data_IF_407157727824
#
_entry.id   IF_407157727824
#
_cell.length_a   1.000
_cell.length_b   1.000
_cell.length_c   1.000
_cell.angle_alpha   90.00
_cell.angle_beta   90.00
_cell.angle_gamma   90.00
#
_symmetry.space_group_name_H-M   'P 1'
#
loop_
_entity.id
_entity.type
_entity.pdbx_description
1 polymer ?
#
# COMPACT_ATOMS: atom_id res chain seq x y z
N UNK A 1 -72.26 23.11 8.86
CA UNK A 1 -71.11 24.33 9.35
C UNK A 1 -70.58 23.93 11.00
N UNK A 2 -69.59 24.04 10.30
CA UNK A 2 -68.34 23.71 11.87
C UNK A 2 -68.56 22.55 12.65
N UNK A 3 -67.19 21.69 12.74
CA UNK A 3 -66.01 21.32 13.13
C UNK A 3 -65.99 21.77 14.59
N UNK A 4 -65.30 21.23 15.45
CA UNK A 4 -64.38 20.29 15.83
C UNK A 4 -63.89 19.55 16.79
N UNK A 5 -63.54 18.38 16.98
CA UNK A 5 -62.98 17.34 17.81
C UNK A 5 -62.63 17.83 19.17
N UNK A 6 -63.04 17.54 20.48
CA UNK A 6 -61.91 16.12 20.87
C UNK A 6 -60.98 15.84 21.07
N UNK A 7 -60.66 15.66 22.29
CA UNK A 7 -59.25 15.35 23.38
C UNK A 7 -59.73 14.62 24.42
N UNK A 8 -59.29 13.04 24.37
CA UNK A 8 -59.70 12.52 25.71
C UNK A 8 -58.34 11.26 25.96
N UNK A 9 -57.66 11.53 26.73
CA UNK A 9 -57.14 10.41 27.02
C UNK A 9 -57.37 8.84 26.95
N UNK A 10 -56.62 7.98 26.01
CA UNK A 10 -56.54 6.96 26.57
C UNK A 10 -55.31 6.18 26.67
N UNK A 11 -55.01 5.75 28.02
CA UNK A 11 -53.95 4.52 28.09
C UNK A 11 -53.95 3.43 27.44
N UNK A 12 -53.18 3.19 27.01
CA UNK A 12 -53.12 1.57 25.87
C UNK A 12 -51.51 1.11 25.97
N UNK A 13 -52.15 0.42 27.41
CA UNK A 13 -50.93 -0.67 28.00
C UNK A 13 -50.14 -1.71 26.36
N UNK A 14 -48.95 -0.72 26.45
CA UNK A 14 -48.16 -1.82 25.15
C UNK A 14 -47.37 -2.76 25.75
N UNK A 15 -47.64 -4.28 25.91
CA UNK A 15 -46.64 -4.95 26.72
C UNK A 15 -45.36 -5.22 25.87
N UNK A 16 -44.28 -4.53 26.15
CA UNK A 16 -42.92 -4.92 25.78
C UNK A 16 -42.78 -5.93 26.13
N UNK A 17 -42.54 -7.33 25.26
CA UNK A 17 -42.11 -8.63 25.18
C UNK A 17 -40.80 -8.01 25.06
N UNK A 18 -39.86 -8.30 26.11
CA UNK A 18 -38.63 -8.10 26.31
C UNK A 18 -38.08 -9.10 25.10
N UNK A 19 -37.69 -8.71 23.75
CA UNK A 19 -37.05 -9.40 23.10
C UNK A 19 -35.30 -8.61 23.20
N UNK A 20 -34.90 -9.45 24.59
CA UNK A 20 -33.22 -9.91 24.28
C UNK A 20 -32.93 -10.09 23.25
N UNK A 21 -32.36 -9.11 22.36
CA UNK A 21 -31.30 -8.98 21.43
C UNK A 21 -30.34 -9.36 22.15
N UNK A 22 -29.83 -10.58 22.02
CA UNK A 22 -28.55 -10.46 22.32
C UNK A 22 -27.54 -9.59 21.28
N UNK A 23 -26.95 -8.31 22.81
CA UNK A 23 -25.93 -7.42 22.65
C UNK A 23 -24.62 -8.49 21.49
N UNK A 24 -24.81 -9.15 22.33
CA UNK A 24 -23.20 -10.65 21.88
C UNK A 24 -23.01 -10.47 20.23
N UNK A 25 -23.93 -11.05 19.67
CA UNK A 25 -24.51 -11.04 18.34
C UNK A 25 -23.92 -10.21 17.57
N UNK A 26 -24.17 -8.76 17.44
CA UNK A 26 -23.96 -7.48 17.27
C UNK A 26 -22.55 -6.90 17.49
N UNK A 27 -21.93 -7.30 18.65
CA UNK A 27 -20.43 -7.23 19.54
C UNK A 27 -19.85 -8.04 18.58
N UNK A 28 -20.54 -9.19 18.22
CA UNK A 28 -19.51 -10.18 17.19
C UNK A 28 -19.00 -9.68 15.84
N UNK A 29 -19.71 -9.00 15.29
CA UNK A 29 -20.18 -8.32 13.64
C UNK A 29 -19.11 -7.53 13.76
N UNK A 30 -19.09 -6.61 14.86
CA UNK A 30 -18.50 -5.23 14.54
C UNK A 30 -17.12 -5.39 15.06
N UNK A 31 -16.55 -7.24 15.98
CA UNK A 31 -15.30 -7.07 16.05
C UNK A 31 -14.57 -7.91 15.11
N UNK A 32 -15.35 -8.16 14.24
CA UNK A 32 -14.32 -9.42 12.88
C UNK A 32 -14.45 -8.30 11.88
N UNK A 33 -14.48 -7.31 11.96
CA UNK A 33 -14.21 -6.23 10.81
C UNK A 33 -12.75 -5.35 10.42
N UNK A 34 -11.88 -5.19 11.40
CA UNK A 34 -10.60 -4.48 11.11
C UNK A 34 -9.41 -5.29 11.65
N UNK A 35 -9.27 -6.40 11.67
CA UNK A 35 -8.17 -7.21 11.64
C UNK A 35 -7.60 -7.47 10.37
N UNK A 36 -6.16 -6.77 10.04
CA UNK A 36 -5.56 -6.84 8.84
C UNK A 36 -4.86 -8.01 9.18
N UNK A 37 -4.50 -9.53 8.96
CA UNK A 37 -3.70 -10.02 9.05
C UNK A 37 -1.79 -9.50 8.07
N UNK A 38 -1.16 -8.97 8.46
CA UNK A 38 -0.25 -8.42 7.62
C UNK A 38 0.68 -10.12 7.53
N UNK A 39 1.19 -10.78 6.44
CA UNK A 39 1.74 -11.87 5.78
C UNK A 39 3.42 -12.16 6.69
N UNK A 40 3.73 -11.14 7.54
CA UNK A 40 4.74 -11.42 8.71
C UNK A 40 4.92 -11.12 9.87
N UNK A 41 5.52 -11.34 11.00
CA UNK A 41 5.34 -11.20 11.70
C UNK A 41 6.88 -9.99 12.64
N UNK A 42 6.75 -9.47 13.73
CA UNK A 42 7.95 -8.92 13.78
C UNK A 42 9.37 -9.38 13.37
N UNK A 43 9.57 -10.53 13.98
CA UNK A 43 10.68 -11.29 14.23
C UNK A 43 11.13 -11.20 13.02
N UNK A 44 9.86 -12.09 11.94
CA UNK A 44 10.14 -11.90 10.29
C UNK A 44 10.81 -10.91 9.68
N UNK A 45 10.05 -9.68 9.87
CA UNK A 45 10.26 -7.83 9.44
C UNK A 45 11.61 -8.09 9.98
N UNK A 46 12.56 -8.31 11.38
CA UNK A 46 13.41 -7.67 11.92
C UNK A 46 14.77 -8.29 10.71
N UNK A 47 14.19 -9.92 10.72
CA UNK A 47 15.55 -10.91 10.01
C UNK A 47 15.25 -10.13 8.66
N UNK A 48 14.30 -9.90 8.05
CA UNK A 48 14.51 -9.51 7.02
C UNK A 48 15.25 -7.87 6.56
N UNK A 49 14.98 -7.14 7.80
CA UNK A 49 15.89 -5.86 7.72
C UNK A 49 16.98 -6.26 7.67
N UNK A 50 17.78 -7.13 8.80
CA UNK A 50 18.78 -7.77 9.22
C UNK A 50 19.54 -7.69 7.28
N UNK A 51 18.56 -9.00 6.85
CA UNK A 51 19.32 -9.43 5.62
C UNK A 51 19.80 -8.55 4.53
N UNK A 52 18.87 -7.39 4.58
CA UNK A 52 18.76 -6.29 3.48
C UNK A 52 19.72 -5.07 3.84
N UNK A 53 20.46 -5.31 5.12
CA UNK A 53 21.23 -3.91 5.37
C UNK A 53 20.27 -2.78 5.49
N UNK A 54 19.30 -2.77 6.30
CA UNK A 54 18.21 -1.81 6.48
C UNK A 54 18.67 -1.17 7.89
N UNK A 55 19.43 -0.05 7.93
CA UNK A 55 19.35 0.51 9.28
C UNK A 55 19.86 1.89 9.05
N UNK A 56 19.52 2.64 9.94
CA UNK A 56 20.22 4.38 10.07
C UNK A 56 21.54 4.20 10.12
N UNK A 57 22.31 3.44 10.74
CA UNK A 57 23.59 3.00 10.39
C UNK A 57 24.24 2.18 9.11
N UNK A 58 23.35 2.11 8.00
CA UNK A 58 24.13 1.75 6.71
C UNK A 58 24.05 2.69 6.17
N UNK A 59 22.93 3.77 6.14
CA UNK A 59 22.63 5.12 5.67
C UNK A 59 23.86 6.18 5.64
N UNK A 60 23.94 7.28 4.97
CA UNK A 60 25.23 8.44 5.05
C UNK A 60 24.45 9.17 6.06
N UNK A 61 25.64 9.86 6.85
CA UNK A 61 25.15 10.88 7.55
C UNK A 61 24.48 11.75 7.08
N UNK A 62 24.39 12.65 5.78
CA UNK A 62 23.74 13.46 5.21
C UNK A 62 23.52 12.84 3.99
N UNK A 63 22.02 12.99 3.91
CA UNK A 63 20.82 12.36 2.95
C UNK A 63 20.18 13.49 2.24
N UNK A 64 20.38 13.76 1.21
CA UNK A 64 19.48 14.56 0.28
C UNK A 64 18.16 14.16 0.32
N UNK A 65 17.05 14.83 1.45
CA UNK A 65 15.76 14.64 1.28
C UNK A 65 15.36 15.82 -0.33
N UNK A 66 14.53 15.17 -1.45
CA UNK A 66 13.89 15.41 -2.34
C UNK A 66 15.13 15.98 -3.67
N UNK A 67 15.58 14.66 -3.62
CA UNK A 67 16.94 14.98 -4.85
C UNK A 67 16.42 14.94 -6.16
N UNK A 68 16.37 16.24 -7.03
CA UNK A 68 16.17 16.22 -8.41
C UNK A 68 16.08 14.62 -9.35
N UNK A 69 17.22 13.98 -8.58
CA UNK A 69 17.28 12.68 -9.41
C UNK A 69 15.93 11.68 -9.37
N UNK A 70 16.06 11.01 -10.58
CA UNK A 70 14.47 10.29 -10.36
C UNK A 70 14.55 9.25 -9.47
N UNK A 71 15.62 8.46 -9.66
CA UNK A 71 15.83 7.37 -9.00
C UNK A 71 16.94 7.41 -7.50
N UNK A 72 17.32 8.80 -7.46
CA UNK A 72 17.63 9.03 -6.61
C UNK A 72 19.35 8.37 -6.07
N UNK A 73 19.97 8.13 -4.72
CA UNK A 73 20.45 7.67 -4.46
C UNK A 73 20.47 6.31 -3.84
N UNK A 74 21.69 5.26 -3.61
CA UNK A 74 21.49 4.19 -3.03
C UNK A 74 23.06 4.06 -2.72
N UNK A 75 23.45 4.12 -1.42
CA UNK A 75 24.78 4.13 -1.00
C UNK A 75 24.88 2.45 -0.79
N UNK A 76 24.01 2.01 0.38
CA UNK A 76 24.44 0.52 0.91
C UNK A 76 24.32 -0.42 -0.21
N UNK A 77 23.31 -0.14 -1.47
CA UNK A 77 23.57 -0.79 -2.64
C UNK A 77 22.60 -1.85 -2.31
N UNK A 78 21.38 -1.33 -1.38
CA UNK A 78 20.17 -2.71 -1.42
C UNK A 78 18.89 -2.39 -2.31
N UNK A 79 18.82 -1.10 -3.30
CA UNK A 79 18.03 -0.92 -4.32
C UNK A 79 16.50 -0.01 -3.51
N UNK A 80 17.33 0.41 -2.85
CA UNK A 80 16.13 1.72 -1.57
C UNK A 80 16.84 2.89 -2.01
N UNK A 81 16.08 3.70 -2.39
CA UNK A 81 16.36 5.05 -2.03
C UNK A 81 16.59 5.52 -1.13
N UNK A 82 17.81 6.00 -0.70
CA UNK A 82 18.28 6.24 0.92
C UNK A 82 17.41 7.89 1.14
N UNK A 83 17.27 8.26 0.81
CA UNK A 83 16.02 9.64 1.24
C UNK A 83 14.91 8.67 1.65
N UNK A 84 14.03 7.59 1.00
CA UNK A 84 12.85 6.53 1.26
C UNK A 84 13.50 5.91 2.48
N UNK A 85 14.31 5.48 2.25
CA UNK A 85 14.50 4.14 3.49
C UNK A 85 15.06 5.43 4.41
N UNK A 86 15.28 6.30 4.94
CA UNK A 86 15.19 7.05 5.69
C UNK A 86 14.07 7.80 6.45
N UNK A 87 13.53 7.82 5.87
CA UNK A 87 11.93 8.46 5.82
C UNK A 87 10.85 7.18 6.37
N UNK A 88 11.08 5.74 6.18
CA UNK A 88 10.51 4.75 6.57
C UNK A 88 11.22 4.18 8.25
N UNK A 89 12.20 4.67 8.23
CA UNK A 89 12.92 4.10 9.19
C UNK A 89 12.62 5.28 10.10
N UNK A 90 12.48 6.79 10.14
CA UNK A 90 11.51 7.43 11.13
C UNK A 90 10.60 7.75 11.34
N UNK A 91 9.69 7.40 10.55
CA UNK A 91 8.09 7.47 10.04
C UNK A 91 7.83 6.03 10.57
N UNK A 92 7.87 4.97 10.65
CA UNK A 92 7.35 3.79 11.33
C UNK A 92 7.77 2.93 12.50
N UNK A 93 7.22 2.51 13.66
CA UNK A 93 7.14 2.32 14.24
C UNK A 93 7.67 0.62 14.47
N UNK A 94 6.71 0.06 13.63
CA UNK A 94 6.72 -1.57 13.58
C UNK A 94 7.79 -1.54 12.55
N UNK A 95 8.58 -2.60 12.94
CA UNK A 95 9.58 -2.67 11.68
C UNK A 95 8.94 -3.51 10.48
N UNK A 96 7.54 -4.41 10.62
CA UNK A 96 6.53 -4.74 9.49
C UNK A 96 6.13 -4.07 8.78
N UNK A 97 5.64 -2.52 9.34
CA UNK A 97 5.56 -1.39 8.18
C UNK A 97 6.67 -0.93 7.26
N UNK A 98 7.55 -0.98 7.87
CA UNK A 98 8.88 -0.52 7.30
C UNK A 98 9.55 -1.35 6.38
N UNK A 99 9.40 -2.72 6.45
CA UNK A 99 9.41 -3.87 5.74
C UNK A 99 8.64 -3.76 4.23
N UNK A 100 7.23 -3.96 4.64
CA UNK A 100 6.04 -2.90 3.52
C UNK A 100 6.82 -1.56 2.27
N UNK A 101 6.83 -1.13 3.25
CA UNK A 101 7.01 0.32 2.45
C UNK A 101 8.79 -0.07 1.37
N UNK A 102 9.55 -1.29 2.10
CA UNK A 102 10.47 -1.49 1.19
C UNK A 102 10.43 -2.54 0.10
N UNK A 103 9.57 -3.52 0.33
CA UNK A 103 8.58 -4.50 -0.82
C UNK A 103 8.09 -3.72 -1.57
N UNK A 104 7.68 -2.46 -1.59
CA UNK A 104 6.60 -1.60 -2.66
C UNK A 104 7.74 -0.90 -3.63
N UNK A 105 8.93 -0.75 -3.35
CA UNK A 105 10.25 -0.41 -3.78
C UNK A 105 10.46 -0.52 -4.90
N UNK A 106 10.37 -2.16 -5.06
CA UNK A 106 10.38 -2.99 -6.35
C UNK A 106 9.30 -2.70 -7.22
N UNK A 107 7.96 -2.09 -6.65
CA UNK A 107 7.02 -2.30 -7.68
C UNK A 107 7.03 -0.45 -8.44
N UNK A 108 7.31 0.48 -7.14
CA UNK A 108 7.91 1.95 -7.92
C UNK A 108 8.70 1.63 -8.74
N UNK A 109 9.86 1.29 -8.54
CA UNK A 109 11.11 1.00 -9.05
C UNK A 109 11.15 0.72 -10.67
N UNK A 110 10.15 0.00 -10.80
CA UNK A 110 9.34 -0.52 -11.97
C UNK A 110 8.33 0.45 -13.31
N UNK A 111 7.93 1.10 -12.24
CA UNK A 111 7.02 2.30 -12.74
C UNK A 111 8.04 3.72 -13.37
N UNK A 112 9.10 3.69 -12.68
CA UNK A 112 10.09 4.48 -12.91
C UNK A 112 11.13 4.41 -14.16
N UNK A 113 11.20 3.32 -13.88
CA UNK A 113 11.92 2.78 -15.41
C UNK A 113 10.96 2.46 -16.74
N UNK A 114 9.54 2.01 -16.41
CA UNK A 114 8.80 2.26 -17.62
C UNK A 114 8.67 3.62 -17.80
N UNK A 115 8.75 4.61 -17.66
CA UNK A 115 8.69 6.11 -17.82
C UNK A 115 10.11 6.73 -18.35
N UNK A 116 11.26 6.07 -17.33
CA UNK A 116 12.52 6.46 -17.82
C UNK A 116 12.82 5.66 -19.48
N UNK A 117 12.54 4.66 -19.71
CA UNK A 117 12.75 3.75 -21.00
C UNK A 117 11.57 3.74 -21.71
N UNK A 118 10.70 3.75 -22.00
CA UNK A 118 9.47 3.89 -23.06
C UNK A 118 9.38 2.87 -24.13
N UNK A 119 10.70 2.68 -24.50
CA UNK A 119 10.92 1.77 -25.60
C UNK A 119 10.78 -0.04 -24.96
N UNK A 120 11.46 -0.08 -23.74
CA UNK A 120 10.88 -1.21 -23.18
C UNK A 120 9.66 -2.12 -23.17
N UNK A 121 8.90 -2.56 -24.09
CA UNK A 121 7.87 -3.30 -24.40
C UNK A 121 7.82 -4.07 -23.34
N UNK A 122 6.52 -3.80 -22.45
CA UNK A 122 5.90 -4.35 -21.12
C UNK A 122 4.68 -5.41 -22.11
N UNK A 123 4.69 -6.93 -22.22
CA UNK A 123 3.30 -7.40 -22.25
C UNK A 123 2.26 -6.98 -21.60
N UNK A 124 0.81 -7.18 -22.43
CA UNK A 124 0.02 -6.77 -21.76
C UNK A 124 -0.60 -7.02 -20.15
N UNK A 125 -0.11 -8.93 -20.04
CA UNK A 125 -0.02 -9.13 -18.80
C UNK A 125 1.21 -8.63 -17.80
N UNK A 126 2.52 -8.25 -18.29
CA UNK A 126 2.81 -7.42 -17.29
C UNK A 126 2.56 -6.01 -17.03
N UNK A 127 1.69 -5.73 -17.60
CA UNK A 127 1.21 -4.53 -17.67
C UNK A 127 -0.01 -4.28 -16.48
N UNK A 128 -0.83 -5.18 -16.87
CA UNK A 128 -2.08 -5.80 -15.57
C UNK A 128 -1.11 -6.07 -14.23
N UNK A 129 -0.14 -6.79 -14.12
CA UNK A 129 0.70 -7.31 -12.93
C UNK A 129 1.01 -6.17 -12.31
N UNK A 130 1.82 -5.32 -13.01
CA UNK A 130 1.98 -4.05 -12.81
C UNK A 130 1.35 -2.93 -11.91
N UNK A 131 0.21 -2.83 -12.81
CA UNK A 131 -1.06 -2.05 -12.29
C UNK A 131 -1.60 -2.61 -10.99
N UNK A 132 -2.18 -3.48 -10.88
CA UNK A 132 -2.64 -4.34 -9.54
C UNK A 132 -1.98 -4.63 -8.74
N UNK A 133 -0.43 -5.07 -8.77
CA UNK A 133 0.35 -4.97 -7.58
C UNK A 133 0.36 -3.36 -7.11
N UNK A 134 0.81 -2.31 -7.75
CA UNK A 134 0.45 -0.79 -7.48
C UNK A 134 -0.39 -0.55 -6.76
N UNK A 135 -1.69 -1.12 -7.51
CA UNK A 135 -3.08 -0.40 -6.60
C UNK A 135 -2.86 -1.48 -5.46
N UNK A 136 -2.73 -2.44 -5.46
CA UNK A 136 -2.67 -3.01 -3.94
C UNK A 136 -1.69 -3.16 -2.89
N UNK A 137 -1.07 -2.51 -3.25
CA UNK A 137 0.13 -1.79 -2.29
C UNK A 137 -0.65 -0.32 -1.79
N UNK A 138 -1.56 0.12 -2.86
CA UNK A 138 -1.80 1.86 -2.16
C UNK A 138 -3.21 1.10 -1.29
N UNK A 139 -3.95 0.17 -1.87
CA UNK A 139 -5.42 -0.19 -1.28
C UNK A 139 -5.18 -0.44 0.52
N UNK A 140 -3.72 -1.62 0.43
CA UNK A 140 -3.51 -1.99 1.51
C UNK A 140 -3.32 -0.73 2.44
N UNK A 141 -2.13 0.24 2.41
CA UNK A 141 -1.81 1.26 2.97
C UNK A 141 -3.34 1.61 3.61
N UNK A 142 -4.18 1.79 2.83
CA UNK A 142 -5.59 2.88 3.08
C UNK A 142 -6.56 2.24 4.15
N UNK A 143 -5.96 0.78 4.14
CA UNK A 143 -7.19 -0.36 5.09
C UNK A 143 -6.39 -0.24 6.43
N UNK A 144 -4.95 -0.54 6.33
CA UNK A 144 -4.12 0.05 7.54
C UNK A 144 -4.38 1.30 8.32
N UNK A 145 -4.33 2.08 7.42
CA UNK A 145 -4.48 3.41 8.02
C UNK A 145 -6.06 3.99 8.51
N UNK A 146 -6.97 3.29 8.65
CA UNK A 146 -8.07 2.82 9.11
C UNK A 146 -8.41 2.37 10.51
N UNK A 147 -7.06 1.61 11.24
CA UNK A 147 -6.50 1.14 12.08
C UNK A 147 -5.68 1.53 12.99
N UNK A 148 -4.55 2.28 11.78
CA UNK A 148 -3.61 2.85 12.76
C UNK A 148 -3.49 4.90 12.15
N UNK A 149 -3.88 5.60 12.40
CA UNK A 149 -4.39 6.57 12.09
C UNK A 149 -3.26 7.38 11.72
N UNK A 150 -2.22 7.24 12.59
CA UNK A 150 -0.80 7.67 12.44
C UNK A 150 -0.02 7.23 11.23
N UNK A 151 -0.14 6.14 10.59
CA UNK A 151 0.25 5.48 9.60
C UNK A 151 0.61 6.69 8.33
N UNK A 152 1.97 6.87 7.84
CA UNK A 152 1.89 7.46 6.67
C UNK A 152 1.61 6.52 5.44
N UNK A 153 1.19 7.09 4.61
CA UNK A 153 1.55 6.18 3.25
C UNK A 153 2.53 6.43 2.22
N UNK A 154 2.97 4.99 2.51
CA UNK A 154 4.83 5.37 2.25
C UNK A 154 4.76 5.78 0.08
N UNK A 155 3.63 5.40 0.03
CA UNK A 155 3.99 6.46 -1.56
C UNK A 155 3.71 7.43 -1.57
N UNK A 156 3.57 8.46 -0.60
CA UNK A 156 3.77 10.27 -0.57
C UNK A 156 5.31 10.37 -0.09
N UNK A 157 6.01 9.18 0.35
CA UNK A 157 7.22 9.32 0.57
C UNK A 157 8.39 8.80 -0.63
N UNK A 158 7.57 7.86 -1.03
CA UNK A 158 8.39 7.67 -2.30
C UNK A 158 8.55 8.32 -3.86
N UNK A 159 7.36 9.09 -4.01
CA UNK A 159 6.97 9.87 -4.70
C UNK A 159 6.78 11.52 -4.22
N UNK A 160 8.01 12.03 -3.35
CA UNK A 160 8.19 13.08 -2.69
C UNK A 160 8.72 14.28 -3.83
N UNK A 161 8.72 14.23 -4.59
CA UNK A 161 9.44 15.50 -5.53
C UNK A 161 8.08 15.91 -7.37
N UNK A 162 8.21 16.55 -7.36
CA UNK A 162 7.19 17.03 -8.74
C UNK A 162 7.73 15.74 -9.72
N UNK A 163 8.72 15.83 -10.40
CA UNK A 163 9.21 14.82 -11.12
C UNK A 163 8.80 13.46 -10.90
N UNK A 164 9.27 12.98 -9.71
CA UNK A 164 8.74 11.66 -9.28
C UNK A 164 7.10 11.55 -9.59
N UNK A 165 6.34 12.33 -9.14
CA UNK A 165 5.10 12.83 -9.66
C UNK A 165 4.87 12.30 -10.74
N UNK A 166 5.06 13.10 -11.37
CA UNK A 166 5.27 13.34 -13.09
C UNK A 166 5.29 11.79 -13.64
N UNK A 167 6.17 11.05 -13.21
CA UNK A 167 7.26 10.05 -13.44
C UNK A 167 5.97 8.70 -13.47
N UNK A 168 5.58 8.96 -12.07
CA UNK A 168 4.83 7.63 -11.74
C UNK A 168 3.42 7.87 -12.67
N UNK A 169 2.67 8.97 -13.07
CA UNK A 169 1.72 9.57 -13.44
C UNK A 169 1.61 9.00 -14.68
N UNK A 170 2.53 9.12 -15.64
CA UNK A 170 3.14 9.02 -17.30
C UNK A 170 3.31 7.77 -17.30
N UNK A 171 3.89 6.91 -16.22
CA UNK A 171 4.05 5.61 -16.28
C UNK A 171 2.35 4.72 -15.63
N UNK A 172 1.75 4.88 -15.23
CA UNK A 172 0.46 4.60 -15.13
C UNK A 172 -0.44 4.97 -16.08
N UNK A 173 0.02 6.31 -16.90
CA UNK A 173 -0.62 5.96 -18.27
C UNK A 173 -0.19 5.42 -19.42
N UNK A 174 0.81 5.16 -19.17
CA UNK A 174 1.41 4.37 -20.13
C UNK A 174 0.94 3.07 -20.14
N UNK A 175 0.73 2.16 -18.57
CA UNK A 175 0.17 0.86 -18.04
C UNK A 175 -1.20 0.66 -19.08
N UNK A 176 -1.64 1.98 -18.33
CA UNK A 176 -3.59 1.90 -19.08
C UNK A 176 -3.66 1.57 -20.82
N UNK A 177 -2.55 2.54 -21.63
CA UNK A 177 -2.38 1.99 -22.81
C UNK A 177 -2.03 1.24 -23.33
N UNK A 178 -0.77 0.49 -22.44
CA UNK A 178 -0.89 -0.82 -23.19
C UNK A 178 -1.76 -2.13 -23.03
N UNK A 179 -2.78 -1.56 -21.39
CA UNK A 179 -3.62 -2.57 -20.98
C UNK A 179 -5.10 -2.72 -22.19
N UNK A 180 -4.87 -1.24 -22.63
CA UNK A 180 -5.89 -1.17 -24.23
C UNK A 180 -7.69 -1.57 -23.28
N UNK A 181 -8.49 -2.16 -24.34
CA UNK A 181 -9.35 -2.84 -24.31
C UNK A 181 -9.84 -4.00 -23.31
N UNK A 182 -8.35 -4.53 -22.76
CA UNK A 182 -8.35 -5.84 -21.86
C UNK A 182 -8.75 -5.48 -20.61
N UNK A 183 -9.70 -4.55 -20.02
CA UNK A 183 -9.70 -3.95 -18.62
C UNK A 183 -10.83 -4.87 -18.18
N UNK A 184 -11.51 -5.14 -18.79
CA UNK A 184 -12.03 -7.07 -18.54
C UNK A 184 -11.57 -7.33 -17.84
N UNK A 185 -10.04 -8.08 -18.14
CA UNK A 185 -9.00 -9.17 -17.23
C UNK A 185 -8.61 -8.15 -16.05
N UNK A 186 -8.53 -7.14 -15.45
CA UNK A 186 -8.32 -6.66 -14.63
C UNK A 186 -8.78 -7.50 -13.39
N UNK A 187 -8.09 -7.80 -12.79
CA UNK A 187 -8.61 -8.25 -11.32
C UNK A 187 -7.98 -8.01 -10.05
N UNK A 188 -8.49 -7.15 -9.23
CA UNK A 188 -7.68 -6.75 -8.11
C UNK A 188 -8.29 -7.97 -6.85
N UNK A 189 -7.51 -8.50 -6.26
CA UNK A 189 -7.47 -9.22 -4.58
C UNK A 189 -7.74 -8.29 -3.62
N UNK A 190 -9.02 -9.56 -3.30
CA UNK A 190 -10.34 -9.04 -2.15
C UNK A 190 -9.04 -8.82 -0.44
N UNK A 191 -8.39 -9.52 -0.82
CA UNK A 191 -7.44 -9.11 0.40
C UNK A 191 -5.83 -8.23 0.23
N UNK A 192 -5.93 -6.53 -0.15
CA UNK A 192 -4.94 -5.85 -0.84
C UNK A 192 -3.89 -6.37 -0.44
N UNK A 193 -3.19 -6.67 1.16
CA UNK A 193 -1.55 -7.16 1.45
C UNK A 193 -1.80 -8.14 1.18
N UNK A 194 -2.16 -9.42 1.31
CA UNK A 194 -1.24 -10.60 0.39
C UNK A 194 -0.34 -10.22 -0.16
N UNK A 195 -0.76 -8.77 -1.27
CA UNK A 195 0.62 -8.72 -2.13
C UNK A 195 2.46 -8.62 -1.76
N UNK A 196 2.22 -8.55 -0.59
CA UNK A 196 3.76 -8.45 0.25
C UNK A 196 3.98 -9.75 1.06
N UNK A 197 3.13 -10.84 0.75
CA UNK A 197 3.52 -12.16 1.24
C UNK A 197 4.15 -12.71 -0.31
N UNK A 198 2.89 -12.19 -1.55
CA UNK A 198 4.18 -12.44 -3.06
C UNK A 198 5.31 -11.58 -3.48
N UNK A 199 5.26 -10.55 -2.78
CA UNK A 199 6.90 -9.77 -2.75
C UNK A 199 7.96 -10.15 -1.90
N UNK A 200 7.90 -10.75 -0.87
CA UNK A 200 8.67 -11.60 -0.10
C UNK A 200 9.36 -12.77 -0.95
N UNK A 201 8.81 -13.63 -1.32
CA UNK A 201 8.82 -14.93 -2.24
C UNK A 201 9.35 -14.42 -3.57
N UNK A 202 8.98 -13.30 -4.05
CA UNK A 202 9.83 -12.72 -5.41
C UNK A 202 11.27 -12.52 -5.09
N UNK A 203 12.30 -13.46 -5.46
CA UNK A 203 14.12 -12.80 -5.34
C UNK A 203 14.12 -11.69 -4.90
N UNK A 204 15.55 -11.14 -4.38
CA UNK A 204 15.43 -9.83 -3.87
C UNK A 204 15.54 -8.60 -5.19
N UNK A 205 15.14 -7.73 -3.88
CA UNK A 205 15.57 -5.94 -4.47
C UNK A 205 17.00 -6.18 -5.30
N UNK A 206 17.87 -7.08 -5.34
CA UNK A 206 19.13 -7.37 -6.20
C UNK A 206 18.95 -8.05 -7.48
N UNK A 207 18.11 -8.58 -7.70
CA UNK A 207 18.07 -9.70 -8.80
C UNK A 207 17.61 -8.85 -9.89
N UNK A 208 16.85 -7.97 -9.80
CA UNK A 208 16.52 -6.80 -11.09
C UNK A 208 17.59 -6.20 -12.06
N UNK A 209 18.74 -6.31 -11.25
CA UNK A 209 20.06 -5.73 -12.09
C UNK A 209 20.58 -6.72 -12.97
N UNK A 210 20.35 -7.99 -12.74
CA UNK A 210 20.99 -8.82 -14.54
C UNK A 210 20.40 -9.07 -15.07
N UNK A 211 19.49 -8.35 -15.69
CA UNK A 211 18.33 -8.13 -16.78
C UNK A 211 18.66 -6.91 -17.51
N UNK A 212 19.37 -5.76 -16.85
CA UNK A 212 19.48 -4.81 -17.73
C UNK A 212 21.18 -3.94 -17.23
N UNK A 213 22.26 -4.70 -17.45
CA UNK A 213 23.73 -5.04 -17.25
C UNK A 213 23.99 -5.42 -18.38
N UNK A 214 23.34 -5.90 -18.96
CA UNK A 214 23.77 -6.15 -20.82
C UNK A 214 23.41 -5.44 -21.60
N UNK A 215 24.09 -4.46 -21.66
CA UNK A 215 24.04 -3.07 -23.08
C UNK A 215 25.80 -2.72 -23.06
#
# INVERSE_FOLDING_TARGET
MTQLYRFLLCLALVSFSTYGFSQTALDTQLNNQHHIDLPFNQYSALKLLAKWQVSSTELPAYTEINSELLFGSDYNNNNVRDDYEKALLAAYKQPEYVVMGLLATSIWQRLLQLYNSPEQKLSEKEAIELLVNSMSINHCYYLLQQVDQDLMSPILIYFNTQQRLTAKKEAEHQLLSIIGNQQNKITFPNQPCTIFANLIHSEPLQNYIKMNNKS
#
